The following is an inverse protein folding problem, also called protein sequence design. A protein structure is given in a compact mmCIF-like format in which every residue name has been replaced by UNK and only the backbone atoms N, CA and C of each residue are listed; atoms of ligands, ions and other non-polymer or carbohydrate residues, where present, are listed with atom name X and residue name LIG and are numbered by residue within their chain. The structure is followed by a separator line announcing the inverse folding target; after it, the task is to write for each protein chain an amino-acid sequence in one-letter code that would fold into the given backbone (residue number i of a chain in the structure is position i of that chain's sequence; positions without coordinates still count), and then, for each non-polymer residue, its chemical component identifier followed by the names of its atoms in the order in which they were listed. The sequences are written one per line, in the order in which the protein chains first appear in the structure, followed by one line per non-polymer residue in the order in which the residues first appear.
data_IF_197353742055
#
_entry.id   IF_197353742055
#
_cell.length_a   1.000
_cell.length_b   1.000
_cell.length_c   1.000
_cell.angle_alpha   90.00
_cell.angle_beta   90.00
_cell.angle_gamma   90.00
#
_symmetry.space_group_name_H-M   'P 1'
#
loop_
_entity.id
_entity.type
_entity.pdbx_description
1 polymer ?
#
# COMPACT_ATOMS: atom_id res chain seq x y z
N UNK A 1 -14.19 -28.86 15.33
CA UNK A 1 -13.11 -28.86 15.96
C UNK A 1 -11.73 -28.54 14.90
N UNK A 2 -11.92 -27.46 15.38
CA UNK A 2 -10.21 -26.37 14.45
C UNK A 2 -10.35 -24.86 15.62
N UNK A 3 -9.50 -25.54 16.53
CA UNK A 3 -8.93 -23.88 16.72
C UNK A 3 -8.19 -23.23 16.38
N UNK A 4 -8.91 -22.47 15.61
CA UNK A 4 -7.97 -21.02 14.83
C UNK A 4 -7.40 -20.34 15.89
N UNK A 5 -6.14 -20.05 15.34
CA UNK A 5 -4.47 -19.70 15.95
C UNK A 5 -5.25 -18.20 16.51
N UNK A 6 -5.39 -18.01 17.46
CA UNK A 6 -5.58 -16.55 18.13
C UNK A 6 -4.24 -15.77 17.94
N UNK A 7 -4.68 -14.29 17.07
CA UNK A 7 -3.23 -14.11 17.93
C UNK A 7 -2.74 -13.71 18.95
N UNK A 8 -1.70 -13.66 19.25
CA UNK A 8 -1.00 -13.15 20.98
C UNK A 8 -1.78 -12.32 21.04
N UNK A 9 -2.33 -11.02 20.87
CA UNK A 9 -3.04 -9.99 21.49
C UNK A 9 -4.58 -10.53 21.87
N UNK A 10 -5.16 -11.43 21.46
CA UNK A 10 -6.21 -11.79 21.35
C UNK A 10 -6.36 -12.42 22.91
N UNK A 11 -5.38 -13.26 23.20
CA UNK A 11 -5.00 -14.06 24.28
C UNK A 11 -4.73 -13.34 25.15
N UNK A 12 -3.79 -12.27 24.79
CA UNK A 12 -3.42 -11.78 26.30
C UNK A 12 -4.92 -10.51 27.11
N UNK A 13 -5.47 -10.07 25.46
CA UNK A 13 -6.86 -9.78 26.25
C UNK A 13 -7.62 -10.53 26.90
N UNK A 14 -7.93 -11.66 26.36
CA UNK A 14 -8.78 -12.67 27.33
C UNK A 14 -8.15 -13.32 29.12
N UNK A 15 -7.19 -13.41 28.82
CA UNK A 15 -6.03 -13.38 30.07
C UNK A 15 -6.11 -12.25 31.28
N UNK A 16 -5.92 -10.95 30.24
CA UNK A 16 -6.65 -9.78 31.25
C UNK A 16 -8.07 -10.06 31.66
N UNK A 17 -8.64 -9.77 31.04
CA UNK A 17 -10.02 -10.20 31.20
C UNK A 17 -10.61 -11.03 31.93
N UNK A 18 -9.84 -12.24 31.77
CA UNK A 18 -9.72 -13.51 33.32
C UNK A 18 -9.50 -13.09 34.35
N UNK A 19 -9.05 -12.48 34.26
CA UNK A 19 -7.91 -11.70 35.75
C UNK A 19 -8.90 -10.80 36.52
N UNK A 20 -9.03 -9.80 35.74
CA UNK A 20 -10.09 -8.76 36.00
C UNK A 20 -11.58 -8.89 35.85
N UNK A 21 -12.02 -9.84 36.43
CA UNK A 21 -14.08 -10.31 35.55
C UNK A 21 -15.00 -8.91 36.00
N UNK A 22 -14.20 -8.37 36.83
CA UNK A 22 -15.38 -7.02 37.40
C UNK A 22 -14.92 -5.76 36.84
N UNK A 23 -13.63 -5.62 36.13
CA UNK A 23 -13.60 -4.61 35.06
C UNK A 23 -14.45 -3.85 34.21
N UNK A 24 -14.47 -3.10 34.17
CA UNK A 24 -15.06 -2.03 32.51
C UNK A 24 -13.66 -2.12 31.63
N UNK A 25 -14.35 -2.64 30.46
CA UNK A 25 -12.94 -2.55 29.50
C UNK A 25 -13.49 -1.58 28.53
N UNK A 26 -12.49 -0.49 27.64
CA UNK A 26 -13.07 0.36 26.88
C UNK A 26 -11.74 0.44 25.66
N UNK A 27 -12.02 0.17 24.84
CA UNK A 27 -11.23 -0.15 23.41
C UNK A 27 -11.18 1.27 22.70
N UNK A 28 -10.17 1.91 21.97
CA UNK A 28 -9.79 2.89 21.26
C UNK A 28 -9.24 2.37 19.76
N UNK A 29 -9.42 2.51 18.96
CA UNK A 29 -8.81 2.39 17.62
C UNK A 29 -8.99 3.39 16.32
N UNK A 30 -7.61 3.39 15.64
CA UNK A 30 -7.83 4.61 14.89
C UNK A 30 -8.19 4.26 13.69
N UNK A 31 -8.03 2.44 13.42
CA UNK A 31 -8.04 1.52 12.49
C UNK A 31 -8.77 0.82 12.91
N UNK A 32 -10.50 0.77 13.02
CA UNK A 32 -11.28 -0.15 13.28
C UNK A 32 -11.50 -1.42 11.95
N UNK A 33 -11.33 -2.53 12.66
CA UNK A 33 -11.87 -3.83 11.72
C UNK A 33 -13.49 -4.00 11.57
N UNK A 34 -14.00 -3.92 10.43
CA UNK A 34 -15.62 -4.20 10.14
C UNK A 34 -15.32 -5.88 8.80
N UNK A 35 -16.78 -5.89 9.20
CA UNK A 35 -17.00 -7.23 8.12
C UNK A 35 -15.93 -7.49 6.70
N UNK A 36 -16.53 -5.99 5.97
CA UNK A 36 -15.52 -5.54 4.72
C UNK A 36 -14.02 -5.77 4.47
N UNK A 37 -13.28 -5.74 5.76
CA UNK A 37 -11.65 -5.50 5.88
C UNK A 37 -11.57 -6.62 6.60
N UNK A 38 -12.38 -7.47 6.96
CA UNK A 38 -11.52 -8.46 7.77
C UNK A 38 -10.69 -9.97 7.50
N UNK A 39 -9.52 -9.44 7.65
CA UNK A 39 -8.68 -10.17 7.45
C UNK A 39 -8.32 -11.47 7.99
N UNK A 40 -8.67 -11.72 9.42
CA UNK A 40 -8.45 -12.94 10.23
C UNK A 40 -9.35 -13.51 10.64
N UNK A 41 -10.27 -13.31 10.77
CA UNK A 41 -11.89 -14.05 11.52
C UNK A 41 -12.49 -13.19 12.64
N UNK A 42 -11.77 -11.69 12.86
CA UNK A 42 -12.43 -11.27 14.33
C UNK A 42 -12.75 -9.70 13.88
N UNK A 43 -13.93 -8.83 14.07
CA UNK A 43 -13.89 -7.39 13.99
C UNK A 43 -13.79 -6.88 14.90
N UNK A 44 -13.74 -6.17 15.04
CA UNK A 44 -13.76 -5.18 16.15
C UNK A 44 -14.30 -5.01 17.20
N UNK A 45 -15.96 -4.71 17.40
CA UNK A 45 -17.09 -5.36 17.69
C UNK A 45 -16.87 -6.60 18.25
N UNK A 46 -16.43 -7.47 17.62
CA UNK A 46 -16.43 -9.17 18.17
C UNK A 46 -15.21 -8.84 19.68
N UNK A 47 -14.20 -8.31 19.41
CA UNK A 47 -13.19 -8.11 20.25
C UNK A 47 -13.67 -7.08 21.61
N UNK A 48 -14.26 -5.66 21.32
CA UNK A 48 -14.86 -4.70 22.61
C UNK A 48 -16.40 -4.38 22.64
N UNK A 49 -16.88 -5.55 21.60
CA UNK A 49 -18.13 -4.91 21.94
C UNK A 49 -19.16 -3.70 21.02
N UNK A 50 -20.16 -3.05 21.34
CA UNK A 50 -20.67 -2.29 20.06
C UNK A 50 -20.30 -1.00 20.11
N UNK A 51 -19.50 -0.53 19.13
CA UNK A 51 -18.85 1.08 19.22
C UNK A 51 -19.60 2.56 19.72
N UNK A 52 -19.38 2.80 20.62
CA UNK A 52 -19.64 3.96 21.96
C UNK A 52 -19.94 5.37 21.17
N UNK A 53 -18.50 5.50 20.44
CA UNK A 53 -18.27 6.95 19.97
C UNK A 53 -17.96 6.22 18.87
N UNK A 54 -17.98 7.38 17.38
CA UNK A 54 -17.11 7.15 16.20
C UNK A 54 -16.71 8.46 15.94
N UNK A 55 -15.81 9.07 15.61
CA UNK A 55 -14.95 10.13 15.01
C UNK A 55 -14.05 9.90 13.72
N UNK A 56 -14.88 9.94 12.91
CA UNK A 56 -14.33 9.10 11.29
C UNK A 56 -13.46 10.53 10.87
N UNK A 57 -12.96 10.16 9.77
CA UNK A 57 -11.98 11.35 9.38
C UNK A 57 -13.13 12.36 7.92
N UNK A 58 -13.83 12.20 7.82
CA UNK A 58 -15.00 12.89 7.14
C UNK A 58 -15.63 14.04 8.21
N UNK A 59 -15.85 13.35 10.04
CA UNK A 59 -16.11 14.33 10.66
C UNK A 59 -14.75 15.29 10.80
N UNK A 60 -13.78 14.83 11.39
CA UNK A 60 -12.72 15.42 11.12
C UNK A 60 -11.96 16.90 10.20
N UNK A 61 -12.68 16.34 8.51
CA UNK A 61 -12.23 17.51 7.73
C UNK A 61 -13.70 18.33 7.79
N UNK A 62 -15.14 17.82 8.68
CA UNK A 62 -15.91 18.87 8.33
C UNK A 62 -15.89 19.89 9.34
N UNK A 63 -15.11 19.09 10.92
CA UNK A 63 -15.02 19.98 11.96
C UNK A 63 -13.32 21.01 11.49
N UNK A 64 -12.88 20.93 10.73
CA UNK A 64 -11.75 21.67 10.24
C UNK A 64 -10.16 20.75 11.10
N UNK A 65 -10.22 19.93 11.47
CA UNK A 65 -9.55 19.23 12.37
C UNK A 65 -8.18 18.31 11.41
N UNK A 66 -8.72 18.29 9.68
CA UNK A 66 -7.96 17.29 9.42
C UNK A 66 -8.29 18.14 7.93
N UNK A 67 -7.18 18.46 7.06
CA UNK A 67 -7.15 19.02 6.12
C UNK A 67 -8.22 17.72 4.90
N UNK A 68 -8.24 18.23 3.72
CA UNK A 68 -9.05 17.31 2.94
C UNK A 68 -8.26 17.08 2.01
N UNK A 69 -8.10 15.68 1.47
CA UNK A 69 -7.34 15.20 0.47
C UNK A 69 -8.14 15.00 -1.49
N UNK A 70 -7.37 15.07 -2.37
CA UNK A 70 -8.08 15.13 -3.72
C UNK A 70 -7.33 13.65 -3.64
N UNK A 71 -8.44 12.46 -4.15
CA UNK A 71 -7.74 11.65 -4.94
C UNK A 71 -7.86 11.21 -6.40
N UNK A 72 -6.07 11.05 -6.83
CA UNK A 72 -6.09 11.12 -8.15
C UNK A 72 -5.93 9.57 -8.43
N UNK A 73 -6.65 9.19 -9.73
CA UNK A 73 -6.59 7.61 -9.92
C UNK A 73 -5.81 7.80 -11.38
N UNK A 74 -4.75 6.69 -11.44
CA UNK A 74 -3.68 6.97 -12.88
C UNK A 74 -4.10 5.46 -13.13
N UNK A 75 -4.39 5.23 -14.37
CA UNK A 75 -4.35 3.97 -15.24
C UNK A 75 -3.03 3.76 -15.66
N UNK A 76 -2.60 2.49 -15.52
CA UNK A 76 -1.47 1.82 -15.56
C UNK A 76 -1.54 0.66 -16.71
N UNK A 77 -2.79 0.36 -16.77
CA UNK A 77 -3.48 -0.65 -18.33
C UNK A 77 -4.03 0.01 -19.14
N UNK A 78 -4.29 -0.04 -20.30
CA UNK A 78 -5.32 0.56 -20.91
C UNK A 78 -6.19 -0.70 -20.88
N UNK A 79 -7.79 0.17 -20.84
CA UNK A 79 -8.84 -1.02 -20.48
C UNK A 79 -9.11 -1.86 -21.23
N UNK A 80 -8.56 -2.06 -22.60
CA UNK A 80 -8.85 -2.99 -23.63
C UNK A 80 -7.59 -3.99 -23.27
N UNK A 81 -6.28 -3.83 -23.41
CA UNK A 81 -5.26 -4.73 -23.23
C UNK A 81 -5.80 -5.38 -21.74
N UNK A 82 -6.33 -5.00 -20.43
CA UNK A 82 -7.21 -5.62 -19.18
C UNK A 82 -7.89 -6.55 -19.53
N UNK A 83 -9.22 -6.02 -20.58
CA UNK A 83 -10.13 -6.81 -20.57
C UNK A 83 -9.50 -7.59 -21.65
N UNK A 84 -8.65 -7.93 -22.64
CA UNK A 84 -8.40 -8.99 -23.35
C UNK A 84 -7.37 -9.59 -22.73
N UNK A 85 -7.32 -9.74 -21.78
CA UNK A 85 -5.62 -10.50 -20.64
C UNK A 85 -7.20 -10.83 -20.04
N UNK A 86 -8.31 -10.80 -19.42
CA UNK A 86 -9.40 -11.52 -18.70
C UNK A 86 -9.98 -12.09 -19.40
N UNK A 87 -10.60 -11.87 -20.65
CA UNK A 87 -11.18 -12.65 -21.63
C UNK A 87 -10.60 -14.10 -22.16
N UNK A 88 -8.94 -14.08 -22.59
CA UNK A 88 -8.47 -14.86 -22.84
C UNK A 88 -8.07 -15.85 -21.33
N UNK A 89 -8.10 -15.48 -20.00
CA UNK A 89 -8.06 -16.32 -19.32
C UNK A 89 -9.14 -16.96 -19.31
N UNK A 90 -10.87 -16.13 -19.20
CA UNK A 90 -12.00 -16.74 -18.96
C UNK A 90 -12.06 -18.34 -20.33
N UNK A 91 -11.87 -17.75 -21.39
CA UNK A 91 -12.09 -18.80 -22.74
C UNK A 91 -10.75 -19.58 -22.30
N UNK A 92 -10.08 -19.91 -21.25
CA UNK A 92 -8.82 -20.77 -21.65
C UNK A 92 -8.34 -20.39 -22.79
N UNK A 93 -7.84 -19.58 -23.58
CA UNK A 93 -7.06 -19.63 -24.55
C UNK A 93 -5.73 -18.66 -24.38
N UNK A 94 -4.69 -19.08 -25.14
CA UNK A 94 -2.59 -18.21 -24.60
C UNK A 94 -3.33 -17.44 -25.78
N UNK A 95 -4.02 -17.19 -26.56
CA UNK A 95 -3.94 -15.99 -27.82
C UNK A 95 -5.40 -15.41 -28.33
N UNK A 96 -5.20 -15.05 -28.78
CA UNK A 96 -6.89 -14.36 -29.68
C UNK A 96 -7.51 -15.44 -30.79
N UNK A 97 -5.88 -15.91 -31.76
CA UNK A 97 -6.59 -16.48 -32.47
C UNK A 97 -6.99 -18.10 -32.10
N UNK A 98 -6.64 -18.42 -30.87
CA UNK A 98 -7.00 -19.79 -30.46
C UNK A 98 -8.18 -19.55 -29.74
N UNK A 99 -8.54 -18.57 -29.01
CA UNK A 99 -9.89 -18.21 -28.68
C UNK A 99 -10.89 -17.96 -29.51
N UNK A 100 -10.71 -17.94 -31.21
CA UNK A 100 -11.53 -17.20 -31.77
C UNK A 100 -12.14 -18.95 -33.04
N UNK A 101 -10.69 -19.43 -32.62
CA UNK A 101 -10.95 -21.15 -33.51
C UNK A 101 -12.18 -22.11 -32.50
N UNK A 102 -11.80 -21.89 -31.68
CA UNK A 102 -13.18 -22.87 -31.04
C UNK A 102 -14.63 -22.05 -30.47
N UNK A 103 -15.79 -22.19 -31.15
CA UNK A 103 -16.81 -21.73 -31.09
C UNK A 103 -17.36 -21.54 -29.43
N UNK A 104 -16.82 -22.79 -28.63
CA UNK A 104 -17.40 -22.23 -27.06
C UNK A 104 -16.78 -21.16 -26.27
N UNK A 105 -15.14 -21.36 -26.92
CA UNK A 105 -14.11 -20.05 -26.06
C UNK A 105 -14.39 -19.16 -26.81
N UNK A 106 -14.71 -18.69 -27.97
CA UNK A 106 -15.06 -17.57 -28.57
C UNK A 106 -16.63 -17.10 -28.35
N UNK A 107 -17.35 -17.29 -27.55
CA UNK A 107 -18.42 -17.46 -27.25
C UNK A 107 -17.93 -16.41 -25.69
N UNK A 108 -17.09 -16.98 -24.83
CA UNK A 108 -16.50 -16.77 -23.57
C UNK A 108 -15.63 -15.52 -23.62
N UNK A 109 -15.01 -15.55 -24.54
CA UNK A 109 -13.90 -14.53 -25.02
C UNK A 109 -15.04 -13.09 -25.38
N UNK A 110 -15.25 -13.24 -26.11
CA UNK A 110 -16.24 -12.04 -26.74
C UNK A 110 -17.85 -11.89 -25.60
N UNK A 111 -17.96 -12.32 -25.02
CA UNK A 111 -18.51 -11.84 -23.84
C UNK A 111 -17.61 -10.96 -22.89
N UNK A 112 -16.51 -11.54 -22.51
CA UNK A 112 -15.98 -10.56 -22.02
C UNK A 112 -14.99 -9.29 -22.23
N UNK A 113 -15.28 -9.44 -23.26
CA UNK A 113 -15.12 -8.14 -25.10
C UNK A 113 -15.65 -7.30 -24.57
N UNK A 114 -17.01 -7.36 -24.67
CA UNK A 114 -18.01 -6.81 -24.85
C UNK A 114 -18.51 -5.68 -23.71
N UNK A 115 -18.31 -4.54 -23.55
CA UNK A 115 -18.56 -4.05 -22.33
C UNK A 115 -19.87 -3.53 -22.19
N UNK A 116 -20.79 -3.96 -22.59
CA UNK A 116 -22.48 -3.92 -22.75
C UNK A 116 -22.45 -5.50 -21.75
N UNK A 117 -22.13 -6.21 -21.72
CA UNK A 117 -22.31 -7.27 -21.27
C UNK A 117 -21.42 -7.00 -19.97
N UNK A 118 -19.89 -7.30 -19.99
CA UNK A 118 -19.58 -7.11 -18.54
C UNK A 118 -18.84 -5.47 -19.04
N UNK A 119 -19.09 -4.75 -17.82
CA UNK A 119 -18.35 -3.28 -17.63
C UNK A 119 -17.00 -3.60 -17.33
N UNK A 120 -16.46 -2.51 -16.76
CA UNK A 120 -14.82 -2.59 -16.29
C UNK A 120 -14.92 -2.11 -15.01
N UNK A 121 -15.54 -1.98 -14.27
CA UNK A 121 -15.45 -2.30 -12.42
C UNK A 121 -16.84 -2.79 -12.60
N UNK A 122 -17.13 -2.94 -11.24
CA UNK A 122 -17.87 -3.51 -10.42
C UNK A 122 -19.10 -2.23 -10.45
N UNK A 123 -20.80 -3.03 -10.43
CA UNK A 123 -22.07 -2.46 -10.63
C UNK A 123 -22.51 -2.62 -9.24
N UNK A 124 -23.67 -2.02 -8.97
CA UNK A 124 -24.63 -2.35 -8.28
C UNK A 124 -25.80 -2.28 -9.10
N UNK A 125 -26.80 -2.88 -9.74
CA UNK A 125 -28.41 -2.97 -9.67
C UNK A 125 -28.96 -2.52 -8.96
N UNK A 126 -30.18 -2.22 -9.49
CA UNK A 126 -31.43 -1.17 -8.02
C UNK A 126 -31.89 -1.89 -7.48
N UNK A 127 -31.52 -3.40 -7.51
CA UNK A 127 -31.88 -4.22 -6.74
C UNK A 127 -31.18 -4.59 -5.70
N UNK A 128 -29.82 -3.79 -5.28
CA UNK A 128 -28.81 -3.93 -4.95
C UNK A 128 -27.78 -5.22 -4.85
N UNK A 129 -27.91 -5.86 -6.07
CA UNK A 129 -27.13 -6.86 -6.24
C UNK A 129 -25.87 -6.55 -6.93
N UNK A 130 -24.54 -7.29 -6.63
CA UNK A 130 -23.46 -6.61 -6.56
C UNK A 130 -22.92 -7.73 -8.44
N UNK A 131 -22.89 -6.65 -9.62
CA UNK A 131 -22.16 -7.08 -10.67
C UNK A 131 -21.26 -7.34 -10.95
N UNK A 132 -20.40 -8.37 -11.13
CA UNK A 132 -18.92 -7.97 -11.24
C UNK A 132 -18.66 -7.64 -12.60
N UNK A 133 -17.25 -6.64 -12.27
CA UNK A 133 -16.93 -6.27 -13.80
C UNK A 133 -15.31 -6.45 -14.11
N UNK A 134 -14.94 -6.51 -14.81
CA UNK A 134 -13.44 -6.92 -15.44
C UNK A 134 -12.25 -6.59 -14.09
N UNK A 135 -12.30 -5.26 -13.69
CA UNK A 135 -11.70 -5.26 -11.97
C UNK A 135 -12.04 -6.32 -11.42
N UNK A 136 -13.07 -7.26 -11.10
CA UNK A 136 -13.16 -8.17 -10.04
C UNK A 136 -12.54 -9.27 -10.86
N UNK A 137 -11.98 -9.48 -12.42
CA UNK A 137 -10.79 -10.46 -12.18
C UNK A 137 -9.43 -10.65 -12.32
N UNK A 138 -9.12 -9.51 -11.91
CA UNK A 138 -7.71 -8.65 -11.89
C UNK A 138 -7.38 -9.80 -10.94
N UNK A 139 -5.97 -10.43 -11.20
CA UNK A 139 -5.06 -11.28 -10.12
C UNK A 139 -4.11 -10.62 -9.79
N UNK A 140 -3.32 -10.85 -8.20
CA UNK A 140 -2.09 -10.13 -8.17
C UNK A 140 -0.95 -10.31 -9.15
N UNK A 141 -1.06 -11.21 -9.80
CA UNK A 141 0.26 -11.47 -10.84
C UNK A 141 0.19 -10.31 -11.97
N UNK A 142 -1.08 -9.60 -12.13
CA UNK A 142 -0.76 -8.53 -12.98
C UNK A 142 -0.66 -7.42 -12.64
N UNK A 143 -0.38 -7.27 -11.37
CA UNK A 143 0.04 -6.43 -10.64
C UNK A 143 1.65 -6.72 -9.99
N UNK A 144 1.99 -7.44 -10.61
CA UNK A 144 3.90 -8.58 -9.72
C UNK A 144 4.46 -8.10 -9.75
N UNK A 145 5.78 -8.09 -9.30
CA UNK A 145 7.10 -7.71 -9.64
C UNK A 145 7.68 -8.02 -11.48
N UNK A 146 8.07 -6.50 -11.52
CA UNK A 146 9.07 -6.61 -12.74
C UNK A 146 7.61 -6.53 -14.55
N UNK A 147 6.42 -5.73 -13.68
CA UNK A 147 5.45 -5.66 -14.72
C UNK A 147 5.78 -4.10 -15.32
N UNK A 148 4.63 -4.33 -16.25
CA UNK A 148 4.41 -2.80 -16.71
C UNK A 148 4.11 -1.99 -16.47
N UNK A 149 3.42 -2.18 -15.40
CA UNK A 149 2.46 -1.60 -14.14
C UNK A 149 3.59 -0.94 -13.31
N UNK A 150 4.57 -1.39 -12.71
CA UNK A 150 5.25 -0.91 -11.69
C UNK A 150 6.50 0.19 -12.97
N UNK A 151 6.55 -0.28 -14.14
CA UNK A 151 7.24 1.12 -14.68
C UNK A 151 6.28 2.19 -15.23
N UNK A 152 4.94 1.81 -15.22
CA UNK A 152 4.10 3.50 -15.31
C UNK A 152 4.02 3.87 -14.01
N UNK A 153 4.15 3.23 -12.78
CA UNK A 153 3.64 3.87 -11.70
C UNK A 153 4.88 4.70 -11.54
N UNK A 154 5.99 4.43 -11.82
CA UNK A 154 7.32 5.25 -11.29
C UNK A 154 7.26 5.90 -12.25
N UNK A 155 6.95 5.94 -13.91
CA UNK A 155 6.70 7.13 -14.58
C UNK A 155 5.84 7.95 -14.61
N UNK A 156 4.32 8.02 -14.19
CA UNK A 156 3.64 9.02 -13.13
C UNK A 156 4.40 9.62 -11.95
N UNK A 157 4.61 8.95 -11.37
CA UNK A 157 5.28 9.52 -10.31
C UNK A 157 6.67 10.45 -10.10
N UNK A 158 7.63 10.11 -10.97
CA UNK A 158 8.48 11.10 -11.62
C UNK A 158 8.63 12.21 -12.45
N UNK A 159 7.21 12.42 -13.66
CA UNK A 159 6.24 13.53 -14.01
C UNK A 159 5.26 14.25 -12.73
N UNK A 160 5.01 13.92 -12.05
CA UNK A 160 3.93 14.51 -11.23
C UNK A 160 4.64 15.04 -10.12
N UNK A 161 5.97 14.59 -9.20
CA UNK A 161 6.34 14.43 -8.38
C UNK A 161 6.86 16.31 -8.06
N UNK A 162 7.52 17.13 -9.10
CA UNK A 162 7.82 18.05 -9.68
C UNK A 162 6.66 19.04 -9.19
N UNK A 163 5.74 18.77 -9.65
CA UNK A 163 4.33 19.63 -9.01
C UNK A 163 3.95 19.73 -7.82
N UNK A 164 3.78 18.35 -7.74
CA UNK A 164 3.44 17.43 -6.01
C UNK A 164 4.05 18.24 -4.85
N UNK A 165 5.28 18.16 -4.93
CA UNK A 165 6.18 18.50 -3.82
C UNK A 165 6.12 20.34 -3.76
N UNK A 166 5.54 20.89 -4.84
CA UNK A 166 5.72 22.33 -4.91
C UNK A 166 7.31 22.85 -4.57
N UNK A 167 7.47 22.20 -6.13
CA UNK A 167 9.13 22.40 -6.03
C UNK A 167 10.06 22.05 -4.68
N UNK A 168 10.08 20.96 -4.69
CA UNK A 168 10.50 20.09 -3.42
C UNK A 168 10.62 20.67 -2.11
N UNK A 169 9.47 21.37 -1.86
CA UNK A 169 9.08 21.74 -0.34
C UNK A 169 8.68 20.72 0.28
N UNK A 170 8.05 19.50 -0.32
CA UNK A 170 7.25 18.51 0.33
C UNK A 170 7.38 17.11 0.33
N UNK A 171 7.54 16.08 0.78
CA UNK A 171 7.74 14.27 0.32
C UNK A 171 6.59 13.62 0.10
N UNK A 172 7.09 12.94 -0.75
CA UNK A 172 6.12 12.02 -0.77
C UNK A 172 6.35 9.85 0.30
N UNK A 173 5.43 9.24 0.12
CA UNK A 173 5.31 8.30 0.65
C UNK A 173 4.54 7.09 -0.92
N UNK A 174 5.21 6.66 -0.89
CA UNK A 174 5.19 5.18 -1.80
C UNK A 174 4.49 4.05 -0.84
N UNK A 175 3.37 3.71 -0.65
CA UNK A 175 2.85 2.38 -0.33
C UNK A 175 2.49 1.00 -1.07
N UNK A 176 3.14 0.01 -0.47
CA UNK A 176 3.41 -0.98 -0.86
C UNK A 176 2.68 -2.07 -0.38
N UNK A 177 2.07 -3.25 -1.27
CA UNK A 177 1.64 -4.32 -0.62
C UNK A 177 2.34 -5.74 -0.18
N UNK A 178 4.19 -5.48 -0.43
CA UNK A 178 4.62 -6.46 0.29
C UNK A 178 6.34 -6.22 -0.06
N UNK A 179 7.74 -6.89 0.68
CA UNK A 179 8.61 -5.92 1.13
C UNK A 179 8.87 -6.32 -0.28
N UNK A 180 8.96 -7.51 -1.31
CA UNK A 180 9.94 -7.73 -2.94
C UNK A 180 9.27 -6.81 -3.18
N UNK A 181 7.97 -6.10 -3.74
CA UNK A 181 7.70 -5.02 -4.44
C UNK A 181 7.99 -3.35 -3.80
N UNK A 182 8.79 -3.47 -2.63
CA UNK A 182 9.05 -1.76 -2.39
C UNK A 182 10.25 -1.92 -3.03
N UNK A 183 10.95 -3.33 -2.69
CA UNK A 183 12.67 -3.44 -3.15
C UNK A 183 13.13 -3.17 -4.86
N UNK A 184 11.37 -3.58 -5.21
CA UNK A 184 11.47 -3.50 -6.88
C UNK A 184 11.25 -2.05 -6.77
N UNK A 185 10.34 -1.61 -6.40
CA UNK A 185 10.45 -0.01 -6.65
C UNK A 185 11.75 1.07 -6.81
N UNK A 186 12.15 0.68 -5.71
CA UNK A 186 13.00 1.27 -4.53
C UNK A 186 14.35 0.97 -6.13
N UNK A 187 14.67 -0.10 -7.32
CA UNK A 187 15.85 -0.60 -7.47
C UNK A 187 15.56 0.48 -9.05
N UNK A 188 13.93 0.49 -9.34
CA UNK A 188 13.33 0.81 -10.39
C UNK A 188 13.86 2.93 -10.10
N UNK A 189 13.66 3.51 -8.63
CA UNK A 189 13.83 4.92 -8.61
C UNK A 189 15.09 5.30 -8.77
N UNK A 190 16.31 3.67 -8.07
CA UNK A 190 17.64 4.17 -8.28
C UNK A 190 18.26 4.22 -9.68
N UNK A 191 17.57 3.36 -10.25
CA UNK A 191 18.06 3.48 -11.97
C UNK A 191 17.91 4.40 -13.00
N UNK A 192 16.41 5.16 -12.61
CA UNK A 192 15.58 5.87 -13.03
C UNK A 192 15.56 7.48 -12.76
N UNK A 193 15.90 7.63 -11.64
CA UNK A 193 15.82 9.23 -10.98
C UNK A 193 17.08 9.04 -10.32
N UNK A 194 18.25 8.77 -10.25
CA UNK A 194 19.73 8.95 -9.34
C UNK A 194 19.57 10.01 -8.21
N UNK A 195 18.78 11.22 -9.44
CA UNK A 195 18.91 12.68 -8.63
C UNK A 195 17.72 12.65 -7.37
N UNK A 196 17.20 11.13 -7.39
CA UNK A 196 15.62 11.57 -6.24
C UNK A 196 16.20 10.57 -5.18
N UNK A 197 16.39 11.52 -3.83
CA UNK A 197 16.48 11.13 -2.77
C UNK A 197 15.34 10.07 -2.54
N UNK A 198 15.93 8.57 -2.36
CA UNK A 198 14.72 7.66 -2.32
C UNK A 198 15.28 6.95 -1.09
N UNK A 199 14.42 6.21 -0.31
CA UNK A 199 14.45 4.78 0.93
C UNK A 199 13.69 4.22 0.84
N UNK A 200 13.60 3.02 1.18
CA UNK A 200 12.29 2.03 1.77
C UNK A 200 12.88 1.62 3.47
N UNK A 201 11.44 1.59 3.35
CA UNK A 201 11.41 0.80 5.27
C UNK A 201 10.49 0.07 5.25
N UNK A 202 10.83 -1.22 5.90
CA UNK A 202 9.81 -2.19 6.11
C UNK A 202 10.35 -3.14 7.52
N UNK A 203 9.58 -3.56 8.49
CA UNK A 203 10.04 -4.67 9.18
C UNK A 203 11.01 -6.09 8.37
N UNK A 204 12.18 -5.78 9.09
CA UNK A 204 12.98 -6.53 9.11
C UNK A 204 12.45 -7.57 9.68
N UNK A 205 11.84 -7.56 10.64
CA UNK A 205 11.68 -9.19 10.98
C UNK A 205 10.11 -9.98 10.72
N UNK A 206 9.77 -8.95 10.00
CA UNK A 206 8.46 -9.70 9.15
C UNK A 206 8.31 -10.85 7.95
N UNK A 207 8.51 -12.36 8.44
CA UNK A 207 8.89 -13.13 7.77
C UNK A 207 7.35 -13.47 6.45
N UNK A 208 8.10 -12.74 5.25
CA UNK A 208 7.50 -13.23 3.59
C UNK A 208 8.54 -14.08 3.50
N UNK A 209 8.46 -15.03 3.65
CA UNK A 209 8.44 -16.84 3.71
C UNK A 209 9.44 -16.96 1.78
N UNK A 210 9.24 -15.94 1.27
CA UNK A 210 9.67 -16.56 -0.22
C UNK A 210 11.23 -15.69 -0.71
N UNK A 211 11.69 -15.13 0.28
CA UNK A 211 12.56 -14.18 0.24
C UNK A 211 13.77 -13.90 0.94
N UNK A 212 13.98 -14.58 2.02
CA UNK A 212 14.54 -14.20 3.39
C UNK A 212 16.31 -13.77 2.98
N UNK A 213 16.90 -14.16 2.06
CA UNK A 213 17.96 -14.13 1.44
C UNK A 213 18.01 -12.99 0.89
N UNK A 214 17.36 -12.68 -0.26
CA UNK A 214 16.89 -11.17 -1.04
C UNK A 214 16.48 -9.79 -0.03
N UNK A 215 15.74 -10.09 1.06
CA UNK A 215 15.34 -9.03 1.90
C UNK A 215 16.49 -8.63 2.99
N UNK A 216 17.74 -9.67 3.38
CA UNK A 216 18.75 -8.62 4.04
C UNK A 216 19.81 -8.40 2.94
N UNK A 217 20.03 -8.72 1.63
CA UNK A 217 20.66 -8.43 1.36
C UNK A 217 20.63 -7.00 0.40
N UNK A 218 19.34 -6.60 0.20
CA UNK A 218 18.31 -5.43 -0.28
C UNK A 218 17.93 -4.60 0.86
N UNK A 219 18.63 -5.21 2.26
CA UNK A 219 18.07 -3.93 3.40
C UNK A 219 19.51 -3.67 3.52
N UNK A 220 21.00 -4.60 3.21
CA UNK A 220 22.31 -3.74 3.25
C UNK A 220 22.51 -2.86 2.35
N UNK A 221 21.99 -2.98 1.03
CA UNK A 221 22.01 -1.72 0.01
C UNK A 221 21.53 -0.79 0.63
N UNK A 222 19.96 -0.84 1.15
CA UNK A 222 19.10 0.46 1.15
C UNK A 222 19.92 1.27 2.02
N UNK A 223 20.19 0.36 3.15
CA UNK A 223 21.13 0.77 4.98
C UNK A 223 22.47 1.70 4.10
N UNK A 224 23.17 0.77 3.24
CA UNK A 224 24.20 1.55 2.31
C UNK A 224 24.31 2.92 1.81
N UNK A 225 23.04 2.85 1.14
CA UNK A 225 23.16 3.79 0.18
C UNK A 225 22.04 4.85 0.86
N UNK A 226 21.96 4.98 1.59
CA UNK A 226 20.75 5.86 3.09
C UNK A 226 22.29 6.42 3.67
N UNK A 227 23.44 5.51 4.32
CA UNK A 227 24.17 6.04 4.73
C UNK A 227 25.37 6.99 4.06
N UNK A 228 25.28 6.37 2.75
CA UNK A 228 26.49 7.31 1.85
C UNK A 228 25.74 8.62 1.50
N UNK A 229 24.52 8.48 1.27
CA UNK A 229 22.97 9.74 0.65
C UNK A 229 23.36 10.83 1.82
N UNK A 230 23.58 10.19 3.15
CA UNK A 230 23.10 11.36 3.88
C UNK A 230 24.16 11.68 5.62
N UNK A 231 25.68 10.64 5.05
CA UNK A 231 26.47 10.97 5.58
C UNK A 231 26.76 10.21 7.32
N UNK A 232 26.03 9.21 7.34
CA UNK A 232 25.67 8.10 8.21
C UNK A 232 26.22 6.88 8.42
N UNK A 233 25.97 6.50 9.52
CA UNK A 233 26.97 4.90 9.68
C UNK A 233 26.09 3.36 10.11
N UNK A 234 24.24 4.04 9.90
CA UNK A 234 23.40 2.87 10.34
C UNK A 234 23.94 1.23 9.58
N UNK A 235 23.66 0.56 10.63
CA UNK A 235 23.76 -0.69 10.38
C UNK A 235 22.40 -1.76 10.35
N UNK A 236 21.91 -3.04 10.70
CA UNK A 236 20.78 -3.50 10.47
C UNK A 236 20.38 -3.22 12.01
N UNK A 237 21.21 -3.70 12.88
CA UNK A 237 21.50 -3.65 14.25
C UNK A 237 20.63 -2.45 15.08
N UNK A 238 21.15 -1.45 13.61
CA UNK A 238 20.60 0.06 14.45
C UNK A 238 19.33 0.49 13.28
N UNK A 239 18.36 -0.38 12.83
CA UNK A 239 17.86 0.23 12.16
C UNK A 239 16.78 1.19 13.20
N UNK A 240 15.97 0.46 14.02
CA UNK A 240 15.37 1.81 15.14
C UNK A 240 16.09 3.17 14.46
N UNK A 241 17.18 3.26 14.62
CA UNK A 241 18.04 4.83 14.81
C UNK A 241 17.17 5.37 13.34
N UNK A 242 17.67 4.71 12.38
CA UNK A 242 17.50 5.09 11.07
C UNK A 242 16.24 5.46 10.54
N UNK A 243 14.91 4.14 11.20
CA UNK A 243 13.44 4.92 11.41
C UNK A 243 13.51 6.03 12.08
N UNK A 244 14.06 6.07 12.96
CA UNK A 244 13.77 7.69 13.93
C UNK A 244 14.44 8.95 13.15
N UNK A 245 15.44 8.76 11.77
CA UNK A 245 16.43 9.50 11.44
C UNK A 245 15.27 10.19 10.03
N UNK A 246 14.77 9.14 9.64
CA UNK A 246 13.95 8.86 8.35
C UNK A 246 12.62 9.89 8.81
N UNK A 247 11.95 10.00 10.35
CA UNK A 247 10.78 10.23 10.55
C UNK A 247 11.24 11.53 11.01
N UNK A 248 12.38 12.29 11.48
CA UNK A 248 12.68 13.54 11.83
C UNK A 248 12.81 13.68 10.15
N UNK A 249 13.45 13.74 8.92
CA UNK A 249 13.68 14.32 8.30
C UNK A 249 12.25 14.85 7.37
N UNK A 250 11.28 13.37 7.72
CA UNK A 250 9.82 13.56 6.64
C UNK A 250 9.12 15.02 7.41
N UNK A 251 8.79 14.99 9.05
CA UNK A 251 9.02 15.82 9.93
C UNK A 251 9.02 17.05 9.98
N UNK A 252 10.43 17.39 9.52
CA UNK A 252 10.77 18.59 9.84
C UNK A 252 11.57 18.74 11.43
N UNK A 253 12.02 17.48 11.93
CA UNK A 253 12.28 17.57 13.45
C UNK A 253 13.58 17.82 13.55
N UNK A 254 14.20 18.44 14.84
CA UNK A 254 15.42 18.18 15.35
C UNK A 254 16.04 16.71 14.69
N UNK A 255 17.48 16.88 14.32
CA UNK A 255 18.08 18.12 13.78
C UNK A 255 17.84 18.87 12.19
N UNK A 256 16.58 18.58 11.82
CA UNK A 256 16.06 18.75 10.19
C UNK A 256 15.18 19.71 10.20
N UNK A 257 15.14 20.32 10.94
CA UNK A 257 14.00 21.88 11.21
C UNK A 257 14.19 22.68 9.66
N UNK A 258 15.19 22.66 8.72
CA UNK A 258 14.96 23.77 7.55
C UNK A 258 15.54 22.73 6.73
N UNK A 259 15.42 21.13 6.68
CA UNK A 259 15.27 19.92 5.51
C UNK A 259 15.30 20.66 4.05
N UNK A 260 13.84 21.40 4.11
CA UNK A 260 13.64 21.78 2.84
C UNK A 260 14.49 22.78 2.27
N UNK A 261 15.29 23.42 2.85
CA UNK A 261 16.58 24.23 2.42
C UNK A 261 17.73 23.87 2.00
N UNK A 262 17.90 22.53 2.30
CA UNK A 262 19.50 21.96 2.28
C UNK A 262 18.66 20.66 1.37
N UNK A 263 18.84 20.95 0.20
CA UNK A 263 18.86 19.33 -0.98
C UNK A 263 19.32 18.44 -0.54
N UNK A 264 20.32 18.29 0.46
CA UNK A 264 21.03 17.14 0.59
C UNK A 264 20.83 16.66 1.47
N UNK A 265 20.12 17.30 2.39
CA UNK A 265 19.69 16.59 3.96
C UNK A 265 17.97 15.79 3.91
N UNK A 266 17.74 16.42 2.14
CA UNK A 266 15.98 16.58 2.17
C UNK A 266 15.95 14.88 1.63
N UNK A 267 14.96 14.40 2.01
CA UNK A 267 14.50 12.93 1.40
C UNK A 267 13.33 13.35 0.06
N UNK A 268 13.14 12.63 -0.43
CA UNK A 268 12.29 13.08 -1.67
C UNK A 268 10.74 12.68 -1.53
N UNK A 269 11.23 10.60 -1.55
CA UNK A 269 9.97 9.64 -1.42
C UNK A 269 10.67 8.76 -0.65
N UNK A 270 9.40 8.34 0.22
CA UNK A 270 10.03 6.84 1.31
C UNK A 270 8.70 6.07 0.77
N UNK A 271 9.59 4.73 0.09
CA UNK A 271 8.92 3.61 -0.22
C UNK A 271 8.79 2.60 1.35
N UNK A 272 7.17 2.36 1.41
CA UNK A 272 6.46 1.95 2.89
C UNK A 272 6.42 0.32 2.65
N UNK A 273 6.26 -0.40 3.64
CA UNK A 273 5.49 -1.62 3.60
C UNK A 273 5.02 -2.04 4.72
N UNK A 274 3.23 -1.30 4.79
CA UNK A 274 2.80 -1.61 5.91
C UNK A 274 3.03 -0.63 7.71
N UNK A 275 4.37 0.32 7.14
CA UNK A 275 4.64 0.82 8.26
C UNK A 275 4.22 2.32 7.73
N UNK A 276 4.56 3.97 8.63
CA UNK A 276 4.03 4.78 8.92
C UNK A 276 2.62 5.36 8.41
N UNK A 277 1.89 4.14 7.53
CA UNK A 277 0.49 4.59 6.91
C UNK A 277 -0.46 5.15 8.25
N UNK A 278 -0.35 4.44 9.62
CA UNK A 278 -1.16 4.83 10.76
C UNK A 278 0.34 5.41 11.85
N UNK A 279 -0.88 6.75 12.71
CA UNK A 279 0.25 6.90 13.40
C UNK A 279 1.75 7.86 13.21
N UNK A 280 1.76 8.15 11.77
CA UNK A 280 2.74 9.06 11.99
C UNK A 280 1.80 10.34 11.30
N UNK A 281 2.40 11.71 12.00
CA UNK A 281 2.11 12.72 11.12
C UNK A 281 2.87 13.63 10.92
N UNK A 282 2.83 14.55 9.97
CA UNK A 282 3.77 15.70 8.71
C UNK A 282 3.27 16.51 8.47
N UNK A 283 3.06 17.27 8.58
CA UNK A 283 2.34 18.61 7.29
C UNK A 283 3.46 18.74 6.46
N UNK A 284 4.41 17.83 6.35
CA UNK A 284 5.44 18.19 5.03
C UNK A 284 5.51 16.81 4.92
N UNK A 285 4.72 15.86 4.81
CA UNK A 285 4.12 14.85 3.77
C UNK A 285 2.68 14.91 2.81
N UNK A 286 2.61 15.42 1.76
CA UNK A 286 1.39 15.89 0.83
C UNK A 286 0.58 14.75 0.24
N UNK A 287 1.71 14.30 -0.30
CA UNK A 287 1.69 12.84 -1.24
C UNK A 287 1.72 11.28 -0.69
N UNK A 288 0.36 10.83 -0.94
CA UNK A 288 0.56 9.37 -0.94
C UNK A 288 0.09 8.58 -2.01
N UNK A 289 1.26 7.54 -2.47
CA UNK A 289 0.88 6.85 -4.00
C UNK A 289 0.36 5.70 -2.89
N UNK A 290 -0.67 5.02 -3.49
CA UNK A 290 -0.99 3.98 -2.76
C UNK A 290 -1.22 3.09 -4.07
#
# INVERSE_FOLDING_TARGET
EGQADLLPHRQMLQDIRHSFPNALYFGFTGTPIHEENRKKGATTSMVFGDCLHRYSIADGIRDGNVLGFDPYMVLTYRDKDVRQAVALEKAKAATVEEAQVDPAKAEVFYHYMDPKQMPMGPMETQAGEHVKGIEDYLTAAQYAQGTPHEDKVVEDILDQFPLLSRGNKFHAMLATSSIPEAISYYHLFKERAPQMHVTALFDPNVDNSDGAILKEDALKEIIGDYNELFDKDFIIPTWPKMKKDITARLSHKRPYLTVDQHREERLDLLIVVDQMLTGFDSKWVNTLYL
#
